data_IF_482447255732
#
_entry.id   IF_482447255732
#
_cell.length_a   1.000
_cell.length_b   1.000
_cell.length_c   1.000
_cell.angle_alpha   90.00
_cell.angle_beta   90.00
_cell.angle_gamma   90.00
#
_symmetry.space_group_name_H-M   'P 1'
#
loop_
_entity.id
_entity.type
_entity.pdbx_description
1 polymer ?
#
# COMPACT_ATOMS: atom_id res chain seq x y z
N UNK A 1 1.35 43.60 -15.68
CA UNK A 1 2.76 44.32 -16.08
C UNK A 1 3.26 43.08 -14.84
N UNK A 2 4.18 42.46 -15.43
CA UNK A 2 4.68 41.28 -14.37
C UNK A 2 6.33 41.47 -13.56
N UNK A 3 6.24 41.37 -12.86
CA UNK A 3 7.39 41.85 -11.92
C UNK A 3 8.18 40.66 -11.06
N UNK A 4 9.51 40.67 -10.91
CA UNK A 4 10.02 39.74 -10.51
C UNK A 4 9.85 39.42 -8.57
N UNK A 5 9.91 38.01 -8.13
CA UNK A 5 9.53 37.48 -7.12
C UNK A 5 11.17 37.82 -6.22
N UNK A 6 10.35 37.88 -5.07
CA UNK A 6 11.67 37.78 -3.85
C UNK A 6 13.04 38.47 -4.32
N UNK A 7 12.87 40.00 -5.20
CA UNK A 7 13.90 40.41 -5.55
C UNK A 7 14.15 42.08 -4.21
N UNK A 8 13.80 41.96 -2.96
CA UNK A 8 13.67 42.80 -1.92
C UNK A 8 12.22 43.99 -2.46
N UNK A 9 11.16 44.05 -3.23
CA UNK A 9 10.40 44.95 -3.40
C UNK A 9 9.59 44.91 -2.42
N UNK A 10 8.95 46.01 -1.67
CA UNK A 10 8.78 46.39 -0.15
C UNK A 10 6.71 45.62 -0.42
N UNK A 11 6.14 45.85 -1.59
CA UNK A 11 5.12 45.28 -2.28
C UNK A 11 4.97 43.92 -1.86
N UNK A 12 5.55 43.49 -3.06
CA UNK A 12 5.69 41.83 -3.19
C UNK A 12 6.00 41.45 -1.59
N UNK A 13 7.04 41.44 -0.71
CA UNK A 13 7.49 40.80 0.63
C UNK A 13 5.97 41.34 1.60
N UNK A 14 5.45 42.46 1.37
CA UNK A 14 4.23 42.97 2.15
C UNK A 14 3.28 41.54 1.85
N UNK A 15 3.01 41.62 0.53
CA UNK A 15 1.81 40.55 0.17
C UNK A 15 2.07 39.17 0.71
N UNK A 16 3.63 38.46 0.20
CA UNK A 16 3.99 37.18 0.66
C UNK A 16 3.58 37.07 1.62
N UNK A 17 3.83 38.14 2.81
CA UNK A 17 4.08 38.08 4.02
C UNK A 17 2.43 37.62 5.06
N UNK A 18 1.70 38.49 4.22
CA UNK A 18 0.29 38.89 4.70
C UNK A 18 -0.52 37.90 4.14
N UNK A 19 -0.01 36.72 2.96
CA UNK A 19 -0.51 35.73 2.49
C UNK A 19 -0.14 34.29 3.12
N UNK A 20 1.22 34.51 3.89
CA UNK A 20 1.90 33.30 4.65
C UNK A 20 0.95 33.39 5.85
N UNK A 21 0.73 34.43 6.43
CA UNK A 21 -0.28 35.07 7.28
C UNK A 21 -1.38 33.93 7.69
N UNK A 22 -2.16 34.61 6.65
CA UNK A 22 -3.21 34.13 6.26
C UNK A 22 -3.89 32.49 5.99
N UNK A 23 -2.45 31.65 5.67
CA UNK A 23 -2.28 30.14 5.83
C UNK A 23 -2.33 29.83 7.49
N UNK A 24 -1.56 30.64 8.15
CA UNK A 24 -1.94 30.15 9.91
C UNK A 24 -3.02 30.62 10.80
N UNK A 25 -3.78 32.14 9.86
CA UNK A 25 -4.99 32.07 10.85
C UNK A 25 -5.54 30.70 11.31
N UNK A 26 -6.49 31.15 12.70
CA UNK A 26 -7.67 30.39 13.62
C UNK A 26 -9.16 30.22 12.62
N UNK A 27 -8.66 31.26 11.32
CA UNK A 27 -10.09 31.32 10.22
C UNK A 27 -9.66 30.77 9.50
N UNK A 28 -8.46 30.46 8.94
CA UNK A 28 -8.16 29.53 7.76
C UNK A 28 -8.98 28.32 7.94
N UNK A 29 -9.82 28.09 6.32
CA UNK A 29 -10.08 26.82 6.24
C UNK A 29 -8.79 25.77 5.96
N UNK A 30 -9.15 24.51 6.84
CA UNK A 30 -8.01 23.60 6.61
C UNK A 30 -9.24 22.94 5.44
N UNK A 31 -8.21 22.82 4.32
CA UNK A 31 -8.44 21.84 3.82
C UNK A 31 -8.07 20.82 3.84
N UNK A 32 -8.82 19.37 4.17
CA UNK A 32 -8.23 18.13 4.60
C UNK A 32 -7.70 17.68 3.22
N UNK A 33 -6.99 18.34 2.39
CA UNK A 33 -6.51 17.27 0.75
C UNK A 33 -5.97 15.79 1.31
N UNK A 34 -7.21 15.20 1.65
CA UNK A 34 -5.95 13.32 1.13
C UNK A 34 -5.50 13.51 -0.37
N UNK A 35 -4.44 13.20 -0.46
CA UNK A 35 -3.88 13.89 -1.91
C UNK A 35 -4.20 12.16 -2.36
N UNK A 36 -4.02 11.98 -3.83
CA UNK A 36 -4.84 11.09 -4.63
C UNK A 36 -4.07 9.63 -4.11
N UNK A 37 -3.24 9.85 -3.90
CA UNK A 37 -1.85 8.53 -3.70
C UNK A 37 -2.43 8.28 -2.19
N UNK A 38 -2.52 8.79 -1.33
CA UNK A 38 -3.25 8.66 -0.21
C UNK A 38 -4.18 7.41 -0.05
N UNK A 39 -5.80 8.46 -0.72
CA UNK A 39 -6.35 7.95 -1.28
C UNK A 39 -6.31 6.75 -1.40
N UNK A 40 -5.70 6.33 -2.35
CA UNK A 40 -5.43 5.26 -2.84
C UNK A 40 -4.56 3.89 -2.10
N UNK A 41 -3.85 4.27 -1.26
CA UNK A 41 -3.36 3.67 -0.61
C UNK A 41 -4.32 3.27 0.78
N UNK A 42 -5.28 3.96 1.37
CA UNK A 42 -5.95 3.85 2.22
C UNK A 42 -7.27 2.68 1.12
N UNK A 43 -7.75 2.65 0.01
CA UNK A 43 -8.52 2.16 -0.34
C UNK A 43 -8.06 0.56 -0.41
N UNK A 44 -6.32 0.65 -1.25
CA UNK A 44 -5.76 -0.39 -0.92
C UNK A 44 -5.37 -1.54 -0.03
N UNK A 45 -4.92 -0.91 1.03
CA UNK A 45 -5.22 -1.51 2.40
C UNK A 45 -6.57 -2.28 3.15
N UNK A 46 -7.85 -1.35 2.79
CA UNK A 46 -8.53 -2.13 3.29
C UNK A 46 -8.97 -3.30 2.49
N UNK A 47 -8.77 -3.15 0.97
CA UNK A 47 -9.02 -3.91 0.26
C UNK A 47 -7.98 -5.44 0.14
N UNK A 48 -7.07 -5.11 0.69
CA UNK A 48 -6.22 -6.23 1.11
C UNK A 48 -6.32 -7.09 2.43
N UNK A 49 -6.97 -5.99 3.65
CA UNK A 49 -7.20 -6.77 4.77
C UNK A 49 -8.55 -7.56 4.36
N UNK A 50 -9.45 -6.84 3.81
CA UNK A 50 -10.62 -8.15 3.20
C UNK A 50 -10.89 -9.60 2.63
N UNK A 51 -9.64 -9.06 1.76
CA UNK A 51 -8.89 -10.70 0.94
C UNK A 51 -8.47 -11.15 2.16
N UNK A 52 -7.51 -10.65 3.03
CA UNK A 52 -7.11 -11.20 3.71
C UNK A 52 -7.77 -12.16 4.77
N UNK A 53 -8.75 -11.53 5.67
CA UNK A 53 -9.93 -12.13 6.00
C UNK A 53 -10.46 -13.33 5.32
N UNK A 54 -11.26 -13.13 3.87
CA UNK A 54 -11.82 -13.89 3.08
C UNK A 54 -11.20 -15.10 3.01
N UNK A 55 -9.51 -15.18 3.00
CA UNK A 55 -8.74 -16.42 2.78
C UNK A 55 -8.41 -17.22 4.37
N UNK A 56 -8.47 -16.24 5.39
CA UNK A 56 -8.29 -16.73 6.67
C UNK A 56 -9.73 -17.43 7.30
N UNK A 57 -11.07 -16.68 6.59
CA UNK A 57 -12.45 -17.83 6.71
C UNK A 57 -12.38 -18.71 5.67
N UNK A 58 -11.44 -19.37 4.49
CA UNK A 58 -11.88 -20.42 3.97
C UNK A 58 -11.68 -21.68 4.84
N UNK A 59 -12.17 -22.67 4.61
CA UNK A 59 -12.37 -23.85 5.06
C UNK A 59 -10.61 -24.58 5.24
N UNK A 60 -11.08 -25.52 6.26
CA UNK A 60 -9.17 -25.60 6.86
C UNK A 60 -9.29 -27.38 5.88
N UNK A 61 -10.07 -27.70 5.25
CA UNK A 61 -10.03 -28.47 4.11
C UNK A 61 -9.73 -28.28 3.01
N UNK A 62 -9.20 -27.20 2.66
CA UNK A 62 -8.20 -26.50 1.86
C UNK A 62 -6.56 -26.49 2.28
N UNK A 63 -6.10 -27.48 1.51
CA UNK A 63 -4.71 -27.54 1.97
C UNK A 63 -3.59 -26.75 1.58
N UNK A 64 -4.10 -25.85 1.34
CA UNK A 64 -3.47 -24.70 0.39
C UNK A 64 -3.49 -23.55 1.78
N UNK A 65 -4.35 -23.59 2.00
CA UNK A 65 -4.67 -22.51 3.53
C UNK A 65 -3.87 -23.01 4.53
N UNK A 66 -4.07 -24.19 4.77
CA UNK A 66 -2.91 -24.94 5.85
C UNK A 66 -1.77 -24.65 5.97
N UNK A 67 -0.85 -24.66 4.65
CA UNK A 67 0.51 -24.20 4.60
C UNK A 67 0.60 -22.49 4.16
N UNK A 68 -0.01 -21.81 3.33
CA UNK A 68 -0.53 -20.26 3.10
C UNK A 68 -1.19 -19.81 3.89
N UNK A 69 -0.91 -19.01 5.60
CA UNK A 69 -1.60 -18.65 6.01
C UNK A 69 -2.05 -17.02 6.31
N UNK A 70 -0.87 -16.02 4.73
CA UNK A 70 -1.40 -15.01 4.23
C UNK A 70 -1.22 -14.94 2.98
N UNK A 71 -2.32 -14.36 2.25
CA UNK A 71 -2.32 -13.28 1.48
C UNK A 71 -1.34 -13.20 0.43
N UNK A 72 -0.62 -12.48 1.26
CA UNK A 72 1.45 -12.25 0.60
C UNK A 72 2.17 -13.32 0.55
N UNK A 73 3.22 -12.83 -0.32
CA UNK A 73 3.57 -13.85 -1.13
C UNK A 73 4.28 -14.78 -0.11
N UNK A 74 4.77 -16.19 0.13
CA UNK A 74 5.47 -17.01 0.27
C UNK A 74 6.39 -16.44 0.31
N UNK A 75 7.54 -16.43 1.09
CA UNK A 75 8.91 -16.18 1.27
C UNK A 75 9.72 -17.76 1.16
N UNK A 76 10.39 -18.21 0.16
CA UNK A 76 10.93 -19.69 -0.36
C UNK A 76 12.23 -19.22 -0.15
N UNK A 77 13.25 -20.39 0.86
CA UNK A 77 14.32 -20.47 0.95
C UNK A 77 15.48 -20.22 0.11
N UNK A 78 15.14 -20.79 -0.83
CA UNK A 78 16.17 -21.26 -1.51
C UNK A 78 16.15 -20.71 -2.97
N UNK A 79 15.66 -19.81 -3.76
CA UNK A 79 15.92 -19.10 -4.69
C UNK A 79 14.71 -17.99 -4.90
N UNK A 80 15.31 -16.49 -4.62
CA UNK A 80 14.68 -15.34 -5.22
C UNK A 80 14.47 -15.78 -6.44
N UNK A 81 13.18 -16.11 -7.77
CA UNK A 81 12.75 -16.08 -8.93
C UNK A 81 12.24 -16.93 -9.23
N UNK A 82 13.12 -18.53 -8.69
CA UNK A 82 12.84 -19.81 -9.37
C UNK A 82 11.06 -20.15 -9.38
N UNK A 83 10.16 -19.70 -10.48
CA UNK A 83 8.98 -20.12 -10.10
C UNK A 83 8.65 -21.36 -10.45
N UNK A 84 9.05 -21.88 -10.77
CA UNK A 84 9.04 -23.53 -10.85
C UNK A 84 9.28 -24.64 -9.55
N UNK A 85 10.43 -23.56 -8.72
CA UNK A 85 10.88 -24.20 -7.53
C UNK A 85 10.22 -23.94 -6.47
N UNK A 86 9.08 -22.52 -6.94
CA UNK A 86 8.25 -22.29 -5.86
C UNK A 86 6.48 -22.79 -5.85
N UNK A 87 6.36 -23.49 -7.01
CA UNK A 87 5.39 -24.36 -7.61
C UNK A 87 5.43 -26.05 -7.02
N UNK A 88 6.90 -26.42 -7.23
CA UNK A 88 7.20 -27.65 -6.63
C UNK A 88 7.14 -27.70 -5.37
N UNK A 89 8.00 -26.84 -4.36
CA UNK A 89 7.69 -26.60 -3.18
C UNK A 89 6.22 -26.78 -2.23
N UNK A 90 5.79 -25.56 -3.09
CA UNK A 90 4.15 -25.79 -2.39
C UNK A 90 3.43 -27.01 -2.76
N UNK A 91 3.32 -27.65 -3.93
CA UNK A 91 2.97 -28.67 -4.23
C UNK A 91 2.93 -29.57 -3.34
N UNK A 92 4.84 -30.27 -3.09
CA UNK A 92 5.07 -31.41 -1.85
C UNK A 92 4.18 -30.67 -0.38
N UNK A 93 4.54 -29.66 0.00
CA UNK A 93 3.36 -29.08 0.92
C UNK A 93 2.29 -29.18 1.09
N UNK A 94 1.42 -29.63 0.05
CA UNK A 94 -0.12 -29.67 0.03
C UNK A 94 0.37 -30.89 -0.29
N UNK A 95 0.66 -32.33 -0.71
CA UNK A 95 0.45 -33.83 -1.00
C UNK A 95 0.11 -33.70 -1.84
N UNK A 96 0.73 -32.60 -3.58
CA UNK A 96 0.39 -32.97 -4.36
C UNK A 96 1.85 -33.49 -5.29
N UNK A 97 2.12 -34.52 -4.88
CA UNK A 97 3.80 -35.11 -5.31
C UNK A 97 3.12 -36.20 -5.52
N UNK A 98 3.49 -37.27 -6.89
CA UNK A 98 3.16 -38.92 -7.51
C UNK A 98 3.29 -39.63 -6.61
N UNK A 99 3.64 -39.55 -4.90
CA UNK A 99 3.95 -40.27 -4.02
C UNK A 99 2.48 -40.44 -3.33
N UNK A 100 1.63 -39.09 -3.19
CA UNK A 100 0.30 -39.25 -2.48
C UNK A 100 -0.86 -38.55 -3.66
N UNK A 101 -0.55 -39.14 -4.55
CA UNK A 101 -1.73 -39.15 -5.82
C UNK A 101 -2.10 -40.89 -5.32
N UNK A 102 -3.47 -40.98 -4.89
CA UNK A 102 -4.10 -42.38 -4.65
C UNK A 102 -5.47 -41.95 -5.76
#
# INVERSE_FOLDING_TARGET
MWVPSHIGISGNEKADTIAYEATKSPSSTKINILTSSETFNIIHHKLMEKWQKCWSNFPLSNKLRNVKLSIKKLKYPLTPNDRREEVNITRAKIDHSHLTHA
#
